data_IF_554804870077
#
_entry.id   IF_554804870077
#
_cell.length_a   1.000
_cell.length_b   1.000
_cell.length_c   1.000
_cell.angle_alpha   90.00
_cell.angle_beta   90.00
_cell.angle_gamma   90.00
#
_symmetry.space_group_name_H-M   'P 1'
#
loop_
_entity.id
_entity.type
_entity.pdbx_description
1 polymer ?
#
# COMPACT_ATOMS: atom_id res chain seq x y z
N UNK A 1 -34.01 -36.48 57.40
CA UNK A 1 -32.73 -35.08 57.40
C UNK A 1 -32.77 -34.58 55.92
N UNK A 2 -33.37 -33.57 55.72
CA UNK A 2 -33.35 -32.75 54.52
C UNK A 2 -32.19 -31.50 54.55
N UNK A 3 -31.00 -31.71 54.07
CA UNK A 3 -30.74 -31.13 53.97
C UNK A 3 -30.43 -29.73 52.99
N UNK A 4 -31.05 -28.35 53.45
CA UNK A 4 -31.27 -27.41 52.09
C UNK A 4 -29.73 -26.78 51.89
N UNK A 5 -29.55 -26.79 50.64
CA UNK A 5 -28.17 -26.40 50.37
C UNK A 5 -28.27 -24.85 49.60
N UNK A 6 -27.91 -23.95 50.71
CA UNK A 6 -28.33 -21.93 49.93
C UNK A 6 -27.66 -22.11 48.94
N UNK A 7 -28.06 -21.79 47.78
CA UNK A 7 -27.77 -21.51 46.63
C UNK A 7 -27.72 -19.99 46.93
N UNK A 8 -26.15 -19.45 46.99
CA UNK A 8 -25.96 -17.71 46.95
C UNK A 8 -25.77 -17.57 45.40
N UNK A 9 -26.87 -17.39 45.09
CA UNK A 9 -27.14 -16.27 43.61
C UNK A 9 -26.77 -15.10 43.79
N UNK A 10 -25.60 -14.29 44.03
CA UNK A 10 -24.86 -13.30 44.08
C UNK A 10 -25.34 -12.04 42.87
N UNK A 11 -26.39 -11.74 42.52
CA UNK A 11 -27.04 -11.04 41.62
C UNK A 11 -25.88 -9.57 41.46
N UNK A 12 -25.78 -8.89 40.46
CA UNK A 12 -24.61 -7.59 40.03
C UNK A 12 -25.79 -6.57 40.58
N UNK A 13 -24.84 -5.52 41.81
CA UNK A 13 -25.39 -4.59 41.77
C UNK A 13 -25.84 -3.12 40.28
N UNK A 14 -26.77 -2.71 40.11
CA UNK A 14 -27.12 -1.55 38.77
C UNK A 14 -25.89 -0.85 39.43
N UNK A 15 -25.45 -0.43 40.54
CA UNK A 15 -24.31 0.62 40.71
C UNK A 15 -22.77 0.47 39.98
N UNK A 16 -22.77 -1.22 40.63
CA UNK A 16 -21.68 -1.52 40.27
C UNK A 16 -21.28 -2.19 38.66
N UNK A 17 -22.52 -2.13 38.08
CA UNK A 17 -22.61 -2.19 36.04
C UNK A 17 -22.19 -0.82 35.74
N UNK A 18 -22.84 0.15 36.64
CA UNK A 18 -22.86 1.76 36.40
C UNK A 18 -21.02 2.25 36.31
N UNK A 19 -20.91 2.20 37.14
CA UNK A 19 -19.25 2.69 37.73
C UNK A 19 -18.37 1.22 37.03
N UNK A 20 -18.48 0.29 36.48
CA UNK A 20 -17.84 -0.61 35.30
C UNK A 20 -17.34 0.25 33.72
N UNK A 21 -18.77 0.20 33.54
CA UNK A 21 -18.89 1.26 32.69
C UNK A 21 -18.24 2.33 32.49
N UNK A 22 -18.33 2.63 32.94
CA UNK A 22 -17.69 4.49 33.29
C UNK A 22 -16.41 4.49 33.74
N UNK A 23 -15.78 3.88 34.17
CA UNK A 23 -14.18 3.31 34.03
C UNK A 23 -13.61 2.91 32.94
N UNK A 24 -14.12 1.75 32.21
CA UNK A 24 -13.88 1.48 31.20
C UNK A 24 -14.17 2.15 29.72
N UNK A 25 -14.89 3.07 29.96
CA UNK A 25 -15.33 3.97 29.15
C UNK A 25 -14.07 5.47 29.04
N UNK A 26 -13.40 5.77 30.85
CA UNK A 26 -12.30 6.98 30.75
C UNK A 26 -11.11 5.66 30.35
N UNK A 27 -10.66 4.74 30.72
CA UNK A 27 -9.50 4.33 30.22
C UNK A 27 -9.66 3.60 28.81
N UNK A 28 -10.29 3.62 28.22
CA UNK A 28 -10.34 3.67 26.95
C UNK A 28 -9.85 4.99 26.08
N UNK A 29 -10.43 6.09 26.62
CA UNK A 29 -9.75 7.23 25.79
C UNK A 29 -8.61 7.19 26.17
N UNK A 30 -7.92 7.36 27.27
CA UNK A 30 -6.68 7.26 27.42
C UNK A 30 -5.10 6.56 26.54
N UNK A 31 -6.05 5.59 26.49
CA UNK A 31 -5.36 4.15 25.57
C UNK A 31 -5.22 5.08 23.95
N UNK A 32 -6.35 5.00 23.87
CA UNK A 32 -6.57 6.04 22.80
C UNK A 32 -5.02 6.85 22.16
N UNK A 33 -6.08 7.79 23.17
CA UNK A 33 -4.65 9.12 23.69
C UNK A 33 -3.13 8.39 23.27
N UNK A 34 -2.81 7.79 24.29
CA UNK A 34 -1.50 7.02 23.73
C UNK A 34 -0.77 6.29 22.61
N UNK A 35 -1.93 5.68 21.83
CA UNK A 35 -1.48 5.48 20.73
C UNK A 35 -1.41 7.02 19.53
N UNK A 36 -0.27 7.19 19.02
CA UNK A 36 -0.86 7.99 17.63
C UNK A 36 -0.92 6.59 16.44
N UNK A 37 -2.49 7.17 16.53
CA UNK A 37 -2.61 6.23 15.16
C UNK A 37 -2.57 7.06 13.43
N UNK A 38 -2.11 8.48 13.57
CA UNK A 38 -1.66 8.79 12.71
C UNK A 38 -0.34 8.37 11.83
N UNK A 39 0.39 8.14 13.26
CA UNK A 39 1.40 7.74 12.89
C UNK A 39 2.21 6.64 12.61
N UNK A 40 0.82 5.75 13.18
CA UNK A 40 0.88 4.07 12.94
C UNK A 40 0.25 4.15 11.38
N UNK A 41 -0.22 4.83 11.30
CA UNK A 41 -1.20 4.44 9.52
C UNK A 41 -0.11 4.77 8.48
N UNK A 42 0.73 6.26 8.98
CA UNK A 42 2.02 6.85 8.27
C UNK A 42 3.00 5.76 7.78
N UNK A 43 3.44 5.07 8.84
CA UNK A 43 4.20 4.02 8.66
C UNK A 43 3.52 2.59 8.25
N UNK A 44 2.49 2.56 8.24
CA UNK A 44 1.95 1.03 7.12
C UNK A 44 1.81 1.45 5.70
N UNK A 45 1.52 2.87 5.58
CA UNK A 45 1.80 3.42 4.34
C UNK A 45 2.80 3.03 3.51
N UNK A 46 3.75 3.64 4.18
CA UNK A 46 5.62 4.04 4.12
C UNK A 46 5.88 2.43 3.92
N UNK A 47 5.54 1.71 4.22
CA UNK A 47 5.83 -0.16 4.62
C UNK A 47 4.99 -0.91 3.30
N UNK A 48 4.26 -0.49 3.16
CA UNK A 48 3.28 -0.64 1.57
C UNK A 48 3.64 -0.37 0.63
N UNK A 49 4.55 0.80 0.30
CA UNK A 49 4.67 1.79 -0.77
C UNK A 49 6.57 0.94 -1.07
N UNK A 50 7.11 0.84 0.17
CA UNK A 50 8.51 -0.20 0.11
C UNK A 50 8.46 -1.83 -0.23
N UNK A 51 7.30 -2.09 0.20
CA UNK A 51 6.79 -3.79 -0.82
C UNK A 51 6.61 -4.02 -2.19
N UNK A 52 5.83 -2.66 -2.58
CA UNK A 52 5.18 -2.71 -3.41
C UNK A 52 6.03 -2.15 -4.47
N UNK A 53 7.53 -1.30 -4.06
CA UNK A 53 8.10 -0.82 -5.10
C UNK A 53 9.55 -1.95 -5.34
N UNK A 54 9.46 -3.06 -4.16
CA UNK A 54 10.44 -4.36 -4.46
C UNK A 54 9.53 -5.22 -5.51
N UNK A 55 8.32 -5.10 -5.08
CA UNK A 55 7.83 -6.49 -6.29
C UNK A 55 8.00 -5.71 -7.70
N UNK A 56 7.78 -4.14 -7.70
CA UNK A 56 7.82 -3.43 -9.29
C UNK A 56 9.73 -4.04 -9.76
N UNK A 57 10.64 -4.00 -8.88
CA UNK A 57 11.86 -3.86 -9.35
C UNK A 57 12.12 -5.85 -9.71
N UNK A 58 11.74 -6.49 -9.07
CA UNK A 58 11.78 -7.58 -9.19
C UNK A 58 10.59 -8.18 -10.45
N UNK A 59 10.05 -7.77 -10.61
CA UNK A 59 8.77 -7.92 -11.82
C UNK A 59 9.72 -7.58 -13.15
N UNK A 60 10.80 -5.86 -12.84
CA UNK A 60 11.59 -5.60 -14.49
C UNK A 60 12.76 -6.77 -14.63
N UNK A 61 13.19 -6.77 -13.36
CA UNK A 61 14.69 -8.07 -13.12
C UNK A 61 13.93 -9.29 -14.30
N UNK A 62 12.99 -10.06 -14.10
CA UNK A 62 12.01 -11.08 -14.23
C UNK A 62 12.32 -11.16 -15.97
N UNK A 63 11.64 -9.53 -15.59
CA UNK A 63 11.52 -9.11 -17.65
C UNK A 63 12.32 -9.76 -18.51
N UNK A 64 13.70 -8.50 -17.56
CA UNK A 64 14.64 -8.82 -18.45
C UNK A 64 15.73 -10.12 -18.75
N UNK A 65 15.38 -11.25 -17.61
CA UNK A 65 15.60 -12.27 -17.87
C UNK A 65 15.09 -13.39 -18.61
N UNK A 66 13.68 -12.68 -18.80
CA UNK A 66 12.94 -13.63 -19.78
C UNK A 66 13.29 -12.96 -21.16
N UNK A 67 13.26 -11.64 -21.58
CA UNK A 67 13.23 -11.38 -22.56
C UNK A 67 14.72 -10.35 -23.57
N UNK A 68 15.86 -10.49 -22.36
CA UNK A 68 17.23 -9.77 -22.41
C UNK A 68 16.87 -8.36 -23.11
N UNK A 69 16.08 -7.86 -22.49
CA UNK A 69 15.62 -6.34 -22.86
C UNK A 69 14.90 -5.75 -21.88
N UNK A 70 14.87 -4.12 -21.37
CA UNK A 70 13.86 -3.88 -20.49
C UNK A 70 12.83 -3.41 -20.95
N UNK A 71 11.86 -3.02 -19.66
CA UNK A 71 10.22 -2.91 -20.45
C UNK A 71 10.63 -1.77 -21.39
N UNK A 72 11.22 -0.52 -21.51
CA UNK A 72 11.16 0.61 -21.71
C UNK A 72 11.74 0.43 -23.24
N UNK A 73 12.28 -0.80 -23.38
CA UNK A 73 12.77 -0.32 -24.57
C UNK A 73 12.03 -1.96 -25.54
N UNK A 74 11.11 -2.35 -24.73
CA UNK A 74 10.33 -3.70 -25.28
C UNK A 74 8.66 -3.11 -25.67
N UNK A 75 8.40 -1.60 -25.22
CA UNK A 75 7.20 -0.75 -25.31
C UNK A 75 6.53 -0.42 -26.74
N UNK A 76 5.67 -0.55 -26.84
CA UNK A 76 5.12 0.26 -28.08
C UNK A 76 4.82 1.60 -27.98
N UNK A 77 6.09 2.19 -29.10
CA UNK A 77 5.80 3.48 -28.98
C UNK A 77 6.97 4.26 -28.63
N UNK A 78 7.82 3.21 -27.34
CA UNK A 78 8.64 3.31 -26.92
C UNK A 78 10.25 4.13 -27.65
N UNK A 79 11.29 5.12 -27.27
CA UNK A 79 12.33 5.22 -27.96
C UNK A 79 12.72 5.41 -27.48
N UNK A 80 13.00 5.03 -26.02
CA UNK A 80 13.92 5.11 -25.00
C UNK A 80 14.98 3.78 -25.16
N UNK A 81 16.38 3.70 -24.72
CA UNK A 81 17.16 2.95 -24.75
C UNK A 81 17.63 2.80 -23.44
N UNK A 82 18.61 1.86 -23.58
CA UNK A 82 19.04 1.11 -21.87
C UNK A 82 19.99 2.05 -21.16
N UNK A 83 20.35 3.03 -22.05
CA UNK A 83 21.56 4.66 -21.36
C UNK A 83 20.91 5.53 -20.94
N UNK A 84 19.59 6.05 -21.39
CA UNK A 84 18.54 7.19 -21.85
C UNK A 84 17.84 7.58 -20.71
N UNK A 85 18.14 8.90 -19.89
CA UNK A 85 17.69 9.17 -18.71
C UNK A 85 16.45 9.38 -19.18
N UNK A 86 15.84 8.80 -17.61
CA UNK A 86 14.39 8.70 -17.76
C UNK A 86 13.94 9.71 -16.52
N UNK A 87 13.50 10.63 -16.86
CA UNK A 87 12.62 11.63 -15.67
C UNK A 87 11.80 11.10 -15.10
N UNK A 88 10.92 11.99 -14.26
CA UNK A 88 9.86 11.32 -13.29
C UNK A 88 8.46 11.38 -14.60
N UNK A 89 8.77 10.07 -14.39
CA UNK A 89 7.29 9.74 -15.60
C UNK A 89 6.02 9.29 -14.47
N UNK A 90 4.63 9.49 -15.55
CA UNK A 90 3.50 9.18 -14.63
C UNK A 90 3.27 7.63 -14.77
N UNK A 91 2.28 6.60 -14.33
CA UNK A 91 2.11 5.25 -13.96
C UNK A 91 1.66 4.81 -15.27
N UNK A 92 1.02 5.92 -16.66
CA UNK A 92 0.49 6.08 -17.68
C UNK A 92 2.06 5.67 -18.92
N UNK A 93 2.67 6.16 -18.22
CA UNK A 93 3.79 5.98 -19.68
C UNK A 93 4.34 4.62 -19.53
N UNK A 94 3.91 4.31 -20.91
CA UNK A 94 4.11 2.85 -21.39
C UNK A 94 5.95 2.24 -21.01
N UNK A 95 6.76 2.82 -21.20
CA UNK A 95 8.13 2.44 -20.56
C UNK A 95 7.81 1.83 -19.36
N UNK A 96 7.39 2.25 -18.00
CA UNK A 96 7.21 2.03 -16.88
C UNK A 96 6.65 0.50 -16.89
N UNK A 97 5.69 0.00 -17.91
CA UNK A 97 5.58 -1.11 -17.85
C UNK A 97 4.19 -1.60 -16.94
N UNK A 98 3.84 -1.12 -16.16
CA UNK A 98 2.92 -0.63 -15.04
C UNK A 98 1.58 -0.92 -15.97
N UNK A 99 1.35 -0.09 -16.83
CA UNK A 99 -0.33 0.26 -17.43
C UNK A 99 -0.32 0.67 -18.79
N UNK A 100 -1.36 0.73 -19.37
CA UNK A 100 -1.50 1.68 -21.07
C UNK A 100 -1.20 3.19 -20.60
N UNK A 101 -1.36 3.44 -22.17
CA UNK A 101 -1.11 5.20 -22.04
C UNK A 101 -2.23 5.94 -21.42
N UNK A 102 -3.62 4.99 -21.42
CA UNK A 102 -4.74 5.51 -20.55
C UNK A 102 -5.07 4.52 -19.33
N UNK A 103 -4.34 3.87 -18.46
CA UNK A 103 -4.65 2.98 -17.99
C UNK A 103 -5.36 1.85 -17.96
N UNK A 104 -6.56 2.02 -19.27
CA UNK A 104 -7.74 1.40 -19.19
C UNK A 104 -7.19 -0.44 -19.17
N UNK A 105 -6.02 -0.83 -19.67
CA UNK A 105 -5.47 -2.16 -19.77
C UNK A 105 -4.04 -2.21 -19.52
N UNK A 106 -3.37 -3.27 -18.61
CA UNK A 106 -2.19 -3.86 -17.97
C UNK A 106 -1.24 -2.94 -19.12
N UNK A 107 0.14 -2.84 -18.63
CA UNK A 107 1.27 -2.37 -19.25
C UNK A 107 1.56 -3.58 -19.56
N UNK A 108 3.33 -3.58 -20.17
CA UNK A 108 3.84 -4.95 -20.37
C UNK A 108 4.03 -5.89 -19.62
N UNK A 109 4.84 -5.30 -18.22
CA UNK A 109 5.18 -6.08 -17.35
C UNK A 109 4.18 -6.98 -16.64
N UNK A 110 2.97 -6.58 -16.63
CA UNK A 110 1.13 -7.14 -16.50
C UNK A 110 0.66 -8.18 -17.75
N UNK A 111 0.95 -7.84 -19.11
CA UNK A 111 0.46 -8.45 -19.94
C UNK A 111 1.76 -9.82 -20.11
N UNK A 112 3.15 -9.78 -19.52
CA UNK A 112 3.73 -10.80 -19.78
C UNK A 112 3.58 -11.47 -18.45
N UNK A 113 2.70 -11.22 -17.69
CA UNK A 113 2.40 -12.03 -16.51
C UNK A 113 3.95 -11.88 -15.82
N UNK A 114 4.56 -10.49 -15.45
CA UNK A 114 5.43 -10.66 -14.45
C UNK A 114 5.31 -9.79 -13.43
N UNK A 115 3.92 -8.94 -13.85
CA UNK A 115 4.38 -8.40 -12.57
C UNK A 115 2.13 -8.39 -12.00
N UNK A 116 1.62 -8.71 -11.28
CA UNK A 116 0.31 -9.14 -10.69
C UNK A 116 -1.00 -7.56 -10.99
N UNK A 117 -1.94 -8.14 -11.77
CA UNK A 117 -3.03 -7.24 -12.30
C UNK A 117 -3.51 -6.51 -11.13
N UNK A 118 -3.50 -6.83 -9.89
CA UNK A 118 -3.80 -5.90 -9.24
C UNK A 118 -3.45 -4.50 -8.69
N UNK A 119 -1.57 -4.65 -9.13
CA UNK A 119 -1.30 -3.45 -9.15
C UNK A 119 -1.81 -2.25 -9.92
N UNK A 120 -2.84 -2.60 -10.74
CA UNK A 120 -3.84 -1.34 -11.24
C UNK A 120 -4.90 -0.88 -10.69
N UNK A 121 -5.13 -1.61 -10.26
CA UNK A 121 -5.77 -1.17 -8.83
C UNK A 121 -5.62 -0.28 -7.77
N UNK A 122 -4.28 -0.21 -7.45
CA UNK A 122 -3.48 0.54 -6.56
C UNK A 122 -3.63 1.88 -6.63
N UNK A 123 -3.81 2.14 -5.13
CA UNK A 123 -3.87 4.45 -5.01
C UNK A 123 -3.16 5.17 -5.40
N UNK A 124 -1.71 4.36 -5.89
CA UNK A 124 -1.06 5.31 -6.48
C UNK A 124 -0.80 5.15 -8.05
N UNK A 125 -1.64 4.29 -8.72
CA UNK A 125 -1.48 4.22 -10.32
C UNK A 125 -3.08 4.86 -10.80
N UNK A 126 -2.63 6.16 -11.29
CA UNK A 126 -3.80 6.55 -11.95
C UNK A 126 -4.04 7.16 -13.52
N UNK A 127 -4.88 6.70 -14.41
CA UNK A 127 -4.86 7.15 -15.82
C UNK A 127 -4.84 8.53 -16.05
N UNK A 128 -5.08 9.75 -15.32
CA UNK A 128 -5.11 10.96 -15.95
C UNK A 128 -5.69 11.84 -15.18
N UNK A 129 -5.18 11.92 -13.80
CA UNK A 129 -4.90 13.15 -13.15
C UNK A 129 -3.58 13.03 -12.11
N UNK A 130 -2.61 13.98 -12.68
CA UNK A 130 -1.53 14.16 -11.78
C UNK A 130 -1.78 14.95 -10.05
N UNK A 131 -1.79 13.19 -9.46
CA UNK A 131 -1.87 13.47 -8.23
C UNK A 131 -0.73 12.26 -7.21
N UNK A 132 0.31 13.44 -6.97
CA UNK A 132 0.99 12.94 -5.75
C UNK A 132 1.76 11.08 -6.27
N UNK A 133 1.76 10.93 -7.18
CA UNK A 133 2.26 9.65 -7.74
C UNK A 133 3.95 8.98 -7.31
N UNK A 134 3.77 8.07 -7.46
CA UNK A 134 5.74 7.76 -7.10
C UNK A 134 6.49 8.40 -8.41
N UNK A 135 7.75 8.77 -7.93
CA UNK A 135 8.98 9.13 -8.63
C UNK A 135 9.42 8.28 -8.63
N UNK A 136 9.57 7.96 -9.91
CA UNK A 136 10.62 6.61 -10.19
C UNK A 136 11.73 7.60 -11.08
N UNK A 137 12.54 8.03 -9.93
CA UNK A 137 13.87 8.39 -11.62
C UNK A 137 14.87 8.74 -10.20
N UNK A 138 15.97 8.88 -10.55
CA UNK A 138 17.05 9.23 -10.08
C UNK A 138 16.88 10.70 -9.53
N UNK A 139 17.14 10.67 -8.09
CA UNK A 139 16.87 12.23 -7.16
C UNK A 139 18.03 12.80 -7.42
N UNK A 140 18.15 13.71 -8.60
CA UNK A 140 19.45 14.82 -8.88
C UNK A 140 18.80 15.35 -8.01
N UNK A 141 19.70 15.27 -6.86
CA UNK A 141 19.67 16.43 -5.66
C UNK A 141 20.04 17.73 -6.38
N UNK A 142 19.52 18.89 -6.67
CA UNK A 142 19.67 20.10 -7.14
C UNK A 142 19.89 20.76 -5.58
N UNK A 143 20.75 20.63 -4.64
CA UNK A 143 21.13 21.14 -4.05
C UNK A 143 22.29 22.44 -4.16
N UNK A 144 22.18 23.45 -4.87
CA UNK A 144 22.62 24.69 -4.84
C UNK A 144 21.89 25.72 -5.84
#
# INVERSE_FOLDING_TARGET
MKKQIFNSSRGFSLVELLIVIGLLGAIALIVISAINPIEQSNKARDARFKADASQMISAVERFYASNSQFPWEACSGCTATAEDEVTFVTASNTAVGLCGATCATGGILVTSNELKTEFLTRDWVKAATVDKQILIGKLTLLGR
#
